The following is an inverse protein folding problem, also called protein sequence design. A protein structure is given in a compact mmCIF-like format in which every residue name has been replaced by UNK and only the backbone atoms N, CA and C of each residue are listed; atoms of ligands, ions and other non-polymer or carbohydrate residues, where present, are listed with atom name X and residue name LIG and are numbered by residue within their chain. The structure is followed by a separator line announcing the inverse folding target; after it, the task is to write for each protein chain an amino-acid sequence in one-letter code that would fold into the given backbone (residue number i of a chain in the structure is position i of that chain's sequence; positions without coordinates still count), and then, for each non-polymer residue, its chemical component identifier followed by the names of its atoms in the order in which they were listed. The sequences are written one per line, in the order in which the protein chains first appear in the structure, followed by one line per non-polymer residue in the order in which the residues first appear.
data_IF_431727470784
#
_entry.id   IF_431727470784
#
_cell.length_a   1.000
_cell.length_b   1.000
_cell.length_c   1.000
_cell.angle_alpha   90.00
_cell.angle_beta   90.00
_cell.angle_gamma   90.00
#
_symmetry.space_group_name_H-M   'P 1'
#
loop_
_entity.id
_entity.type
_entity.pdbx_description
1 polymer ?
#
# COMPACT_ATOMS: atom_id res chain seq x y z
N UNK A 1 9.05 -16.30 24.86
CA UNK A 1 8.11 -16.78 23.84
C UNK A 1 9.39 -17.25 22.84
N UNK A 2 9.29 -18.08 22.25
CA UNK A 2 10.27 -18.69 20.97
C UNK A 2 9.81 -17.42 20.41
N UNK A 3 10.53 -16.49 19.32
CA UNK A 3 10.31 -15.40 18.25
C UNK A 3 10.27 -16.00 17.16
N UNK A 4 11.28 -16.81 17.01
CA UNK A 4 11.43 -17.26 15.08
C UNK A 4 11.29 -19.02 15.73
N UNK A 5 10.16 -18.97 14.78
CA UNK A 5 10.13 -20.89 15.50
C UNK A 5 8.68 -20.83 13.68
N UNK A 6 9.08 -22.16 13.63
CA UNK A 6 8.69 -22.67 11.97
C UNK A 6 7.55 -23.57 12.14
N UNK A 7 7.76 -23.77 13.52
CA UNK A 7 6.76 -25.38 13.53
C UNK A 7 4.94 -25.04 14.30
N UNK A 8 5.16 -23.69 15.13
CA UNK A 8 3.83 -23.10 15.81
C UNK A 8 3.41 -22.11 14.40
N UNK A 9 2.55 -21.85 13.93
CA UNK A 9 1.84 -20.60 14.38
C UNK A 9 2.30 -19.20 15.27
N UNK A 10 2.25 -18.38 15.02
CA UNK A 10 1.73 -17.11 16.03
C UNK A 10 0.49 -17.32 16.36
N UNK A 11 -0.50 -17.26 15.96
CA UNK A 11 -1.77 -17.67 17.09
C UNK A 11 -1.62 -18.82 18.06
N UNK A 12 -0.79 -19.88 17.45
CA UNK A 12 -0.32 -20.60 18.77
C UNK A 12 0.69 -20.53 20.05
N UNK A 13 1.34 -19.21 19.12
CA UNK A 13 1.93 -18.29 20.50
C UNK A 13 1.55 -17.30 21.57
N UNK A 14 0.51 -16.58 20.81
CA UNK A 14 0.18 -15.53 21.39
C UNK A 14 -1.04 -16.71 22.83
N UNK A 15 -1.01 -15.64 23.85
CA UNK A 15 -1.99 -16.17 24.95
C UNK A 15 -3.40 -15.21 24.45
N UNK A 16 -4.45 -15.71 25.51
CA UNK A 16 -6.32 -15.29 24.81
C UNK A 16 -6.17 -14.12 25.06
N UNK A 17 -5.46 -12.77 25.50
CA UNK A 17 -5.54 -11.63 25.75
C UNK A 17 -4.75 -11.13 24.45
N UNK A 18 -3.35 -11.40 24.16
CA UNK A 18 -3.21 -11.49 22.92
C UNK A 18 -3.77 -11.55 21.87
N UNK A 19 -4.58 -12.76 21.46
CA UNK A 19 -5.53 -13.26 20.36
C UNK A 19 -6.71 -11.88 20.35
N UNK A 20 -7.06 -11.36 21.46
CA UNK A 20 -8.53 -10.75 22.05
C UNK A 20 -7.61 -9.21 21.19
N UNK A 21 -6.20 -8.80 21.45
CA UNK A 21 -6.09 -7.78 20.87
C UNK A 21 -5.63 -7.79 19.22
N UNK A 22 -5.24 -8.84 18.57
CA UNK A 22 -5.17 -9.51 17.16
C UNK A 22 -6.35 -8.97 16.83
N UNK A 23 -7.72 -9.46 17.45
CA UNK A 23 -9.21 -8.84 17.04
C UNK A 23 -9.48 -7.89 16.74
N UNK A 24 -9.35 -7.11 17.99
CA UNK A 24 -9.24 -5.93 18.19
C UNK A 24 -8.72 -4.53 17.20
N UNK A 25 -7.31 -5.18 16.67
CA UNK A 25 -6.84 -4.20 15.94
C UNK A 25 -6.95 -4.76 14.47
N UNK A 26 -7.35 -5.90 14.16
CA UNK A 26 -8.20 -6.18 12.96
C UNK A 26 -8.77 -5.39 12.69
N UNK A 27 -10.20 -5.27 13.67
CA UNK A 27 -11.43 -4.69 13.51
C UNK A 27 -10.54 -2.84 13.09
N UNK A 28 -9.69 -2.39 13.70
CA UNK A 28 -9.42 -0.78 13.16
C UNK A 28 -9.00 -1.16 11.89
N UNK A 29 -8.64 -1.98 11.45
CA UNK A 29 -7.61 -1.78 10.32
C UNK A 29 -8.72 -2.88 8.88
N UNK A 30 -9.43 -3.05 9.36
CA UNK A 30 -10.99 -3.36 8.48
C UNK A 30 -11.46 -1.93 8.23
N UNK A 31 -11.44 -1.18 9.22
CA UNK A 31 -12.22 0.34 9.35
C UNK A 31 -11.22 1.41 8.56
N UNK A 32 -10.01 0.98 8.33
CA UNK A 32 -9.10 1.54 7.55
C UNK A 32 -8.96 0.86 5.92
N UNK A 33 -9.23 -0.08 5.93
CA UNK A 33 -9.24 -0.34 4.16
C UNK A 33 -10.62 -0.10 3.65
N UNK A 34 -11.63 0.30 4.20
CA UNK A 34 -12.97 0.54 3.90
C UNK A 34 -12.97 2.26 3.82
N UNK A 35 -12.41 2.73 3.93
CA UNK A 35 -11.96 4.12 3.90
C UNK A 35 -11.10 4.64 2.82
N UNK A 36 -9.58 3.43 3.28
CA UNK A 36 -8.32 4.49 2.75
C UNK A 36 -8.67 3.21 0.81
N UNK A 37 -9.43 3.72 0.21
CA UNK A 37 -9.84 3.03 -1.20
C UNK A 37 -9.08 3.12 -1.77
N UNK A 38 -8.26 4.42 -2.79
CA UNK A 38 -7.39 4.97 -3.19
C UNK A 38 -6.32 5.30 -2.26
N UNK A 39 -4.69 5.47 -3.18
CA UNK A 39 -3.83 6.70 -2.39
C UNK A 39 -4.16 7.74 -2.12
N UNK A 40 -5.40 8.54 -2.79
CA UNK A 40 -5.67 9.90 -2.19
C UNK A 40 -6.77 10.19 -0.76
N UNK A 41 -7.57 8.35 -0.44
CA UNK A 41 -8.31 8.55 0.47
C UNK A 41 -7.60 8.02 1.73
N UNK A 42 -6.30 6.89 1.40
CA UNK A 42 -5.35 6.48 1.95
C UNK A 42 -4.48 7.99 3.30
N UNK A 43 -3.89 8.86 1.85
CA UNK A 43 -3.60 9.97 2.70
C UNK A 43 -4.18 10.67 3.36
N UNK A 44 -5.76 11.03 3.05
CA UNK A 44 -6.87 11.58 3.22
C UNK A 44 -7.16 11.26 5.58
N UNK A 45 -7.08 9.44 5.40
CA UNK A 45 -7.37 8.93 6.48
C UNK A 45 -5.94 9.15 7.39
N UNK A 46 -4.91 8.94 6.57
CA UNK A 46 -3.69 8.64 7.46
C UNK A 46 -3.83 10.06 8.14
N UNK A 47 -3.80 11.47 7.71
CA UNK A 47 -3.28 12.76 7.80
C UNK A 47 -4.75 12.95 9.27
N UNK A 48 -6.25 12.80 9.05
CA UNK A 48 -7.32 12.57 9.82
C UNK A 48 -6.65 11.99 11.28
N UNK A 49 -5.88 11.06 10.98
CA UNK A 49 -5.57 9.93 12.22
C UNK A 49 -4.42 11.05 13.02
N UNK A 50 -3.46 11.12 12.41
CA UNK A 50 -2.49 11.40 12.74
C UNK A 50 -2.32 13.44 13.45
N UNK A 51 -3.85 14.07 12.64
CA UNK A 51 -3.96 15.27 13.47
C UNK A 51 -4.41 14.77 14.59
N UNK A 52 -5.30 13.84 14.91
CA UNK A 52 -5.99 13.55 15.94
C UNK A 52 -4.97 13.19 17.03
N UNK A 53 -3.98 12.35 16.41
CA UNK A 53 -2.96 12.49 17.66
C UNK A 53 -1.84 13.16 17.92
N UNK A 54 -2.16 14.74 17.30
CA UNK A 54 -1.28 15.43 17.64
C UNK A 54 -0.24 16.14 17.01
N UNK A 55 -0.35 15.65 15.93
CA UNK A 55 0.87 15.76 14.73
C UNK A 55 0.19 17.25 13.81
N UNK A 56 0.85 17.89 13.93
CA UNK A 56 0.73 19.05 13.23
C UNK A 56 2.09 19.53 11.84
N UNK A 57 1.45 20.01 10.80
CA UNK A 57 2.04 20.63 9.64
C UNK A 57 3.78 20.98 9.70
N UNK A 58 4.52 20.39 9.26
CA UNK A 58 5.84 21.02 9.55
C UNK A 58 6.08 22.66 9.54
N UNK A 59 5.26 23.22 8.55
CA UNK A 59 4.86 24.68 7.97
C UNK A 59 4.54 25.54 9.38
N UNK A 60 3.89 24.96 10.39
CA UNK A 60 3.58 25.50 11.43
C UNK A 60 4.63 25.58 12.82
N UNK A 61 6.09 25.37 12.48
CA UNK A 61 6.84 24.94 13.54
C UNK A 61 8.00 26.13 13.19
N UNK A 62 8.85 26.78 14.33
CA UNK A 62 9.92 27.66 13.85
C UNK A 62 11.13 27.01 14.73
N UNK A 63 10.85 25.59 14.99
CA UNK A 63 11.87 25.07 15.91
C UNK A 63 11.45 24.12 16.51
N UNK A 64 12.43 22.98 16.31
CA UNK A 64 11.92 21.63 16.80
C UNK A 64 12.19 21.03 18.54
N UNK A 65 11.35 20.73 18.98
CA UNK A 65 11.56 19.94 20.84
C UNK A 65 11.65 18.45 20.35
N UNK A 66 12.13 18.24 21.71
CA UNK A 66 12.09 16.49 21.81
C UNK A 66 10.54 16.17 21.79
N UNK A 67 9.86 14.96 21.14
CA UNK A 67 8.22 14.83 21.22
C UNK A 67 7.60 15.59 20.60
N UNK A 68 8.01 16.72 19.73
CA UNK A 68 7.29 17.39 18.50
C UNK A 68 6.89 16.05 17.58
N UNK A 69 5.83 15.86 17.34
CA UNK A 69 4.81 15.56 15.99
C UNK A 69 4.45 16.30 14.54
N UNK A 70 5.44 16.06 13.69
CA UNK A 70 5.38 16.36 12.76
C UNK A 70 4.60 15.98 11.34
N UNK A 71 3.93 16.21 10.71
CA UNK A 71 3.56 16.14 9.08
C UNK A 71 3.95 16.40 7.95
N UNK A 72 4.10 16.31 6.92
CA UNK A 72 4.51 16.97 5.22
C UNK A 72 3.50 15.96 4.68
N UNK A 73 2.31 16.48 3.95
CA UNK A 73 1.06 15.86 2.71
C UNK A 73 2.60 16.44 1.46
N UNK A 74 2.64 15.44 0.44
CA UNK A 74 2.87 15.65 -0.24
C UNK A 74 1.73 15.32 -1.39
N UNK A 75 1.45 16.32 -1.70
CA UNK A 75 0.52 16.90 -2.82
C UNK A 75 -0.99 15.46 -2.73
N UNK A 76 -1.46 15.36 -1.76
CA UNK A 76 -2.55 14.89 -1.14
C UNK A 76 -2.36 12.87 -1.51
N UNK A 77 -1.09 12.50 -1.73
CA UNK A 77 -0.87 11.52 -2.48
C UNK A 77 -0.14 10.26 -1.50
N UNK A 78 1.06 11.06 -0.85
CA UNK A 78 2.00 10.73 0.09
C UNK A 78 2.30 11.59 1.58
N UNK A 79 2.74 10.96 2.42
CA UNK A 79 2.51 11.12 3.46
C UNK A 79 4.28 11.26 4.19
N UNK A 80 4.28 12.06 5.41
CA UNK A 80 5.52 11.57 6.04
C UNK A 80 5.27 11.99 7.72
N UNK A 81 5.35 11.26 8.68
CA UNK A 81 5.04 11.45 9.89
C UNK A 81 6.91 11.53 10.31
N UNK A 82 6.76 12.26 11.36
CA UNK A 82 8.11 12.52 12.60
C UNK A 82 7.70 12.60 14.14
N UNK A 83 8.13 11.75 14.79
CA UNK A 83 8.30 12.10 16.15
C UNK A 83 10.13 12.24 16.38
N UNK A 84 10.27 13.54 16.97
CA UNK A 84 11.09 14.41 16.96
C UNK A 84 12.05 13.27 18.52
N UNK A 85 12.71 13.10 17.91
CA UNK A 85 14.12 12.74 19.26
C UNK A 85 14.60 13.10 20.10
N UNK A 86 15.41 12.93 21.34
CA UNK A 86 16.03 13.42 22.20
C UNK A 86 17.89 14.19 21.70
N UNK A 87 17.79 13.12 20.69
CA UNK A 87 19.32 12.81 19.75
C UNK A 87 19.19 13.90 18.61
N UNK A 88 20.63 14.71 18.58
CA UNK A 88 20.40 15.60 17.48
C UNK A 88 20.34 14.93 16.40
N UNK A 89 19.53 15.25 14.50
CA UNK A 89 19.08 14.48 13.77
C UNK A 89 20.37 13.58 13.05
N UNK A 90 21.40 14.18 12.90
CA UNK A 90 22.86 14.01 12.99
C UNK A 90 22.82 12.54 13.23
N UNK A 91 22.23 11.83 14.23
CA UNK A 91 22.40 10.51 14.63
C UNK A 91 21.84 9.63 14.27
N UNK A 92 21.08 9.95 13.08
CA UNK A 92 20.44 9.19 12.18
C UNK A 92 18.84 9.20 12.37
N UNK A 93 18.09 8.52 11.75
CA UNK A 93 16.57 8.07 12.22
C UNK A 93 16.31 6.63 12.00
N UNK A 94 15.05 6.60 12.58
CA UNK A 94 14.39 5.08 12.89
C UNK A 94 13.27 5.51 11.34
N UNK A 95 13.42 4.85 10.45
CA UNK A 95 12.35 5.08 9.44
C UNK A 95 11.40 3.52 9.08
N UNK A 96 10.34 3.79 9.08
CA UNK A 96 9.41 2.76 8.73
C UNK A 96 8.70 3.07 7.54
N UNK A 97 9.10 2.58 5.99
CA UNK A 97 8.82 3.24 4.66
C UNK A 97 7.38 2.33 4.41
N UNK A 98 6.06 2.88 3.82
CA UNK A 98 5.16 2.03 3.17
C UNK A 98 4.78 2.42 1.96
N UNK A 99 4.26 2.00 1.14
CA UNK A 99 3.21 2.52 -0.13
C UNK A 99 1.80 2.47 0.46
N UNK A 100 0.98 3.02 0.05
CA UNK A 100 -0.62 3.56 -0.30
C UNK A 100 -1.10 3.36 -1.13
N UNK A 101 -0.20 3.27 -2.48
CA UNK A 101 -1.12 2.90 -3.81
C UNK A 101 -1.29 1.20 -4.29
N UNK A 102 -2.13 0.65 -5.13
CA UNK A 102 -2.21 -0.09 -5.29
C UNK A 102 -2.12 -0.31 -6.70
N UNK A 103 -2.22 -1.96 -7.56
CA UNK A 103 -2.58 -2.06 -8.36
C UNK A 103 -4.07 -1.99 -8.95
N UNK A 104 -4.73 -1.12 -9.88
CA UNK A 104 -6.12 -1.11 -10.46
C UNK A 104 -6.19 -0.68 -11.51
N UNK A 105 -7.37 -0.32 -12.29
CA UNK A 105 -7.52 0.38 -13.47
C UNK A 105 -7.69 1.75 -13.58
N UNK A 106 -6.92 2.98 -13.93
CA UNK A 106 -7.37 4.06 -14.25
C UNK A 106 -8.20 4.40 -15.31
N UNK A 107 -8.84 5.36 -15.47
CA UNK A 107 -9.61 6.61 -16.23
C UNK A 107 -8.40 6.64 -17.34
N UNK A 108 -9.21 6.63 -19.10
CA UNK A 108 -7.80 7.64 -19.71
C UNK A 108 -8.73 8.59 -20.27
N UNK A 109 -8.19 9.68 -20.41
CA UNK A 109 -8.00 10.91 -20.66
C UNK A 109 -9.88 11.10 -21.42
N UNK A 110 -9.68 10.45 -21.96
CA UNK A 110 -11.33 10.56 -22.88
C UNK A 110 -12.13 9.01 -22.60
N UNK A 111 -12.62 9.07 -21.88
CA UNK A 111 -12.60 7.18 -21.22
C UNK A 111 -14.15 6.92 -22.13
N UNK A 112 -15.24 7.60 -21.89
CA UNK A 112 -16.38 7.26 -22.23
C UNK A 112 -16.43 6.99 -23.93
N UNK A 113 -17.31 5.97 -24.07
CA UNK A 113 -17.75 5.03 -25.48
C UNK A 113 -18.64 4.51 -25.39
N UNK A 114 -19.38 4.59 -26.94
CA UNK A 114 -20.17 3.54 -26.85
C UNK A 114 -20.19 2.70 -28.07
N UNK A 115 -20.87 1.46 -28.11
CA UNK A 115 -21.04 0.50 -28.87
C UNK A 115 -22.01 -0.47 -28.52
N UNK A 116 -22.41 -0.58 -29.93
CA UNK A 116 -24.12 -1.35 -29.70
C UNK A 116 -24.91 -0.85 -28.72
N UNK A 117 -25.54 0.38 -28.42
CA UNK A 117 -26.23 0.58 -27.65
C UNK A 117 -25.67 0.50 -25.84
N UNK A 118 -24.29 0.21 -26.10
CA UNK A 118 -23.76 0.01 -24.49
C UNK A 118 -23.04 1.06 -24.23
N UNK A 119 -22.57 1.97 -22.83
CA UNK A 119 -22.07 2.97 -23.18
C UNK A 119 -20.89 1.99 -21.76
N UNK A 120 -19.36 2.24 -22.26
CA UNK A 120 -18.20 2.17 -21.34
C UNK A 120 -17.93 2.87 -21.10
N UNK A 121 -16.51 2.62 -19.72
CA UNK A 121 -15.05 3.38 -19.78
C UNK A 121 -14.33 2.90 -20.45
N UNK A 122 -13.35 3.39 -20.92
CA UNK A 122 -11.97 2.64 -21.30
C UNK A 122 -10.69 3.05 -20.29
N UNK A 123 -10.31 1.89 -20.10
CA UNK A 123 -9.12 1.58 -18.89
C UNK A 123 -7.57 1.91 -19.41
N UNK A 124 -6.82 2.01 -18.46
CA UNK A 124 -5.36 1.64 -18.34
C UNK A 124 -5.10 0.83 -17.04
N UNK A 125 -4.48 -0.05 -17.46
CA UNK A 125 -4.48 -0.73 -15.92
C UNK A 125 -2.97 0.07 -15.14
N UNK A 126 -3.08 -0.17 -13.73
CA UNK A 126 -1.83 0.78 -12.57
C UNK A 126 -1.06 -0.45 -12.07
N UNK A 127 -0.01 -0.47 -12.43
CA UNK A 127 0.71 -1.88 -11.78
C UNK A 127 0.59 -3.45 -12.46
N UNK A 128 1.18 -4.27 -11.61
CA UNK A 128 1.41 -5.39 -12.64
C UNK A 128 0.11 -6.62 -12.13
N UNK A 129 -1.14 -6.47 -13.05
CA UNK A 129 -2.01 -7.15 -12.80
C UNK A 129 -2.05 -8.01 -13.57
N UNK A 130 -2.98 -9.39 -12.85
CA UNK A 130 -3.51 -10.73 -13.81
C UNK A 130 -4.77 -10.21 -14.96
N UNK A 131 -5.04 -9.67 -15.39
CA UNK A 131 -6.18 -9.25 -16.11
C UNK A 131 -7.18 -10.00 -16.61
N UNK A 132 -7.42 -11.32 -16.57
CA UNK A 132 -8.94 -12.30 -16.30
C UNK A 132 -9.31 -12.18 -14.63
N UNK A 133 -8.83 -11.80 -13.70
CA UNK A 133 -8.88 -11.76 -12.42
C UNK A 133 -10.02 -10.21 -12.54
N UNK A 134 -9.77 -9.45 -13.09
CA UNK A 134 -10.69 -7.93 -13.17
C UNK A 134 -11.81 -8.08 -13.85
N UNK A 135 -12.36 -9.23 -14.64
CA UNK A 135 -13.82 -9.59 -15.13
C UNK A 135 -14.98 -9.88 -14.13
N UNK A 136 -15.90 -10.22 -14.18
CA UNK A 136 -17.20 -10.40 -13.70
C UNK A 136 -17.09 -10.24 -12.27
N UNK A 137 -16.74 -9.08 -11.77
CA UNK A 137 -17.18 -8.37 -10.21
C UNK A 137 -17.29 -7.22 -10.57
N UNK A 138 -18.17 -6.79 -9.40
CA UNK A 138 -18.17 -5.37 -9.01
C UNK A 138 -17.47 -4.71 -8.50
N UNK A 139 -17.37 -3.39 -9.70
CA UNK A 139 -16.48 -2.44 -9.16
C UNK A 139 -17.28 -1.45 -9.09
N UNK A 140 -16.14 0.06 -8.65
CA UNK A 140 -16.72 1.12 -8.11
C UNK A 140 -15.55 2.21 -8.85
N UNK A 141 -15.92 3.45 -8.88
CA UNK A 141 -14.95 4.20 -9.49
C UNK A 141 -15.10 5.36 -8.41
N UNK A 142 -13.39 5.49 -8.06
CA UNK A 142 -13.32 6.74 -7.08
C UNK A 142 -12.19 7.62 -7.57
N UNK A 143 -12.07 8.76 -7.20
CA UNK A 143 -10.81 9.46 -7.05
C UNK A 143 -11.62 10.95 -6.95
N UNK A 144 -10.67 11.71 -8.21
CA UNK A 144 -11.26 13.38 -8.10
C UNK A 144 -10.83 13.84 -9.60
N UNK A 145 -12.19 14.84 -9.73
CA UNK A 145 -11.98 15.53 -11.08
C UNK A 145 -11.64 17.22 -10.75
N UNK A 146 -10.60 17.88 -11.75
CA UNK A 146 -10.85 18.98 -11.71
C UNK A 146 -11.72 19.78 -12.96
N UNK A 147 -12.47 20.78 -12.49
CA UNK A 147 -13.10 21.51 -14.12
C UNK A 147 -12.74 22.48 -14.18
N UNK A 148 -13.12 23.02 -15.59
CA UNK A 148 -12.28 24.24 -15.98
C UNK A 148 -12.19 25.13 -15.95
N UNK A 149 -13.28 25.43 -14.31
CA UNK A 149 -13.29 26.43 -13.10
C UNK A 149 -12.05 26.36 -12.68
N UNK A 150 -11.22 25.34 -12.63
CA UNK A 150 -10.24 24.76 -11.46
C UNK A 150 -10.94 24.25 -9.99
N UNK A 151 -12.14 23.88 -9.93
CA UNK A 151 -12.61 23.03 -8.65
C UNK A 151 -12.65 21.97 -8.40
N UNK A 152 -12.48 21.66 -7.71
CA UNK A 152 -12.07 20.00 -6.99
C UNK A 152 -13.40 19.39 -6.73
N UNK A 153 -13.81 18.47 -7.73
CA UNK A 153 -14.63 17.44 -7.00
C UNK A 153 -14.34 15.91 -7.07
N UNK A 154 -14.76 15.17 -5.80
CA UNK A 154 -14.54 14.35 -5.40
C UNK A 154 -15.47 13.00 -6.01
N UNK A 155 -15.17 12.41 -6.35
CA UNK A 155 -16.07 11.24 -7.45
C UNK A 155 -16.11 9.95 -6.31
N UNK A 156 -17.42 9.52 -6.00
CA UNK A 156 -17.78 8.09 -5.85
C UNK A 156 -19.29 7.67 -6.06
N UNK A 157 -18.86 6.60 -6.85
CA UNK A 157 -19.98 5.48 -7.82
C UNK A 157 -19.37 4.04 -7.24
N UNK A 158 -20.44 3.46 -6.46
CA UNK A 158 -20.30 1.84 -6.10
C UNK A 158 -19.60 1.83 -4.99
N UNK A 159 -19.21 2.65 -4.25
CA UNK A 159 -18.73 2.53 -2.96
C UNK A 159 -19.19 2.26 -1.54
N UNK A 160 -20.67 2.92 -2.02
CA UNK A 160 -21.42 2.30 -0.80
C UNK A 160 -22.54 1.67 -1.17
N UNK A 161 -23.36 0.70 -0.44
CA UNK A 161 -24.27 -0.52 -0.73
C UNK A 161 -25.78 -0.10 -1.52
N UNK A 162 -25.98 0.78 -1.42
CA UNK A 162 -26.96 1.84 -2.45
C UNK A 162 -26.24 2.01 -3.89
N UNK A 163 -25.10 2.42 -4.33
CA UNK A 163 -25.03 2.87 -5.08
C UNK A 163 -24.90 2.38 -6.26
N UNK A 164 -25.16 1.90 -7.50
CA UNK A 164 -24.88 1.20 -8.83
C UNK A 164 -23.33 0.78 -8.92
N UNK A 165 -22.98 -0.48 -9.07
CA UNK A 165 -21.44 -0.66 -9.48
C UNK A 165 -21.28 -0.53 -10.93
N UNK A 166 -20.04 -0.86 -11.19
CA UNK A 166 -19.48 -1.17 -12.40
C UNK A 166 -19.52 -2.50 -12.79
N UNK A 167 -19.21 -2.81 -14.16
CA UNK A 167 -19.53 -4.24 -14.41
C UNK A 167 -18.73 -4.82 -15.56
N UNK A 168 -17.15 -5.23 -15.99
CA UNK A 168 -16.35 -5.88 -16.46
C UNK A 168 -16.80 -6.87 -17.58
N UNK A 169 -17.48 -7.78 -18.78
CA UNK A 169 -18.16 -8.84 -19.35
C UNK A 169 -16.64 -9.76 -19.11
N UNK A 170 -17.33 -11.16 -19.01
CA UNK A 170 -16.07 -12.23 -20.02
C UNK A 170 -17.69 -12.76 -20.79
N UNK A 171 -16.43 -13.69 -21.78
CA UNK A 171 -17.22 -14.48 -22.70
C UNK A 171 -18.08 -15.57 -21.94
N UNK A 172 -18.77 -16.49 -22.51
CA UNK A 172 -20.08 -17.23 -21.84
C UNK A 172 -18.90 -18.59 -22.15
N UNK A 173 -19.17 -19.44 -22.00
CA UNK A 173 -18.10 -20.76 -21.93
C UNK A 173 -18.18 -21.46 -23.57
N UNK A 174 -19.85 -21.42 -23.74
CA UNK A 174 -20.13 -22.05 -25.11
C UNK A 174 -19.87 -21.28 -26.51
N UNK A 175 -19.00 -19.86 -26.26
CA UNK A 175 -18.89 -19.15 -27.14
C UNK A 175 -16.90 -18.75 -27.06
N UNK A 176 -16.60 -19.30 -25.86
CA UNK A 176 -14.93 -19.23 -25.21
C UNK A 176 -13.93 -20.01 -25.88
N UNK A 177 -14.23 -20.83 -26.80
CA UNK A 177 -13.26 -21.68 -27.35
C UNK A 177 -12.04 -21.17 -28.05
N UNK A 178 -12.16 -20.36 -28.63
CA UNK A 178 -10.73 -19.68 -29.31
C UNK A 178 -9.95 -18.38 -27.82
N UNK A 179 -10.87 -18.39 -26.91
CA UNK A 179 -10.29 -17.85 -25.79
C UNK A 179 -9.64 -18.51 -24.78
N UNK A 180 -10.40 -19.55 -24.83
CA UNK A 180 -9.54 -20.87 -23.93
C UNK A 180 -8.41 -21.57 -24.34
N UNK A 181 -8.03 -21.14 -25.80
CA UNK A 181 -7.19 -22.03 -26.54
C UNK A 181 -5.88 -20.94 -26.20
N UNK A 182 -5.97 -19.28 -26.05
CA UNK A 182 -5.12 -18.50 -25.69
C UNK A 182 -4.07 -18.51 -24.45
N UNK A 183 -2.76 -18.11 -24.88
CA UNK A 183 -2.12 -18.25 -23.47
C UNK A 183 -2.83 -16.94 -22.15
N UNK A 184 -2.71 -17.21 -20.87
CA UNK A 184 -3.72 -16.83 -19.95
C UNK A 184 -3.60 -15.16 -19.78
N UNK A 185 -2.51 -14.37 -20.09
CA UNK A 185 -2.18 -13.41 -20.66
C UNK A 185 -3.11 -12.57 -21.71
N UNK A 186 -3.12 -13.55 -22.83
CA UNK A 186 -3.73 -13.10 -23.85
C UNK A 186 -5.45 -12.78 -24.41
N UNK A 187 -5.85 -14.21 -23.42
CA UNK A 187 -7.34 -14.40 -23.03
C UNK A 187 -8.17 -12.93 -22.86
N UNK A 188 -7.53 -12.02 -21.95
CA UNK A 188 -7.94 -10.75 -21.46
C UNK A 188 -7.45 -9.78 -22.33
N UNK A 189 -7.30 -8.89 -22.60
CA UNK A 189 -6.26 -7.85 -23.20
C UNK A 189 -7.09 -6.68 -22.43
N UNK A 190 -5.50 -5.80 -22.31
CA UNK A 190 -5.84 -4.23 -21.39
C UNK A 190 -6.98 -3.68 -22.56
N UNK A 191 -7.08 -3.65 -23.57
CA UNK A 191 -8.46 -3.04 -23.99
C UNK A 191 -10.08 -3.52 -23.79
N UNK A 192 -9.52 -5.04 -23.17
CA UNK A 192 -11.10 -5.54 -23.02
C UNK A 192 -11.44 -5.09 -21.49
N UNK A 193 -10.72 -4.69 -20.55
CA UNK A 193 -10.66 -4.13 -19.26
C UNK A 193 -11.58 -2.56 -19.56
N UNK A 194 -13.02 -2.92 -20.16
CA UNK A 194 -13.54 -1.81 -20.13
C UNK A 194 -15.17 -1.59 -19.18
N UNK A 195 -15.09 -1.54 -18.11
CA UNK A 195 -16.50 -1.24 -17.20
C UNK A 195 -17.63 -0.91 -18.02
N UNK A 196 -18.65 -1.66 -17.77
CA UNK A 196 -20.43 -0.97 -18.62
C UNK A 196 -20.57 -0.09 -17.63
N UNK A 197 -21.12 0.86 -18.15
CA UNK A 197 -21.51 2.09 -17.23
C UNK A 197 -23.09 2.28 -17.27
N UNK A 198 -23.91 1.63 -18.55
CA UNK A 198 -25.24 2.34 -18.86
C UNK A 198 -25.44 1.49 -20.29
N UNK A 199 -26.83 1.31 -20.04
CA UNK A 199 -27.68 0.89 -21.49
C UNK A 199 -28.62 1.85 -21.76
N UNK A 200 -29.41 2.64 -20.62
CA UNK A 200 -30.31 3.10 -20.94
C UNK A 200 -30.36 4.57 -21.26
N UNK A 201 -31.27 4.30 -22.60
CA UNK A 201 -31.68 6.47 -23.47
C UNK A 201 -33.03 6.57 -23.91
N UNK A 202 -33.54 7.56 -23.46
CA UNK A 202 -34.97 7.87 -24.41
C UNK A 202 -34.43 8.42 -25.50
N UNK A 203 -33.14 8.94 -26.21
CA UNK A 203 -32.39 8.86 -27.43
C UNK A 203 -31.98 7.85 -28.12
N UNK A 204 -31.82 8.02 -29.49
CA UNK A 204 -31.15 6.85 -30.01
C UNK A 204 -29.81 6.48 -29.29
N UNK A 205 -28.84 7.19 -28.52
CA UNK A 205 -27.80 6.90 -27.90
C UNK A 205 -27.71 7.14 -26.46
N UNK A 206 -26.78 5.96 -25.69
CA UNK A 206 -26.49 6.44 -24.12
C UNK A 206 -25.87 7.30 -23.86
N UNK A 207 -24.53 7.72 -24.59
CA UNK A 207 -23.70 8.58 -24.08
C UNK A 207 -24.02 10.01 -23.56
N UNK A 208 -24.54 10.31 -24.24
CA UNK A 208 -25.44 11.47 -23.78
C UNK A 208 -26.11 11.29 -22.47
N UNK A 209 -26.91 10.50 -22.03
CA UNK A 209 -27.79 10.24 -21.23
C UNK A 209 -26.62 10.28 -20.27
N UNK A 210 -25.46 9.19 -20.22
CA UNK A 210 -24.43 9.05 -18.87
C UNK A 210 -24.08 10.40 -18.95
N UNK A 211 -23.89 11.11 -19.81
CA UNK A 211 -23.40 12.49 -19.42
C UNK A 211 -24.02 13.50 -18.88
N UNK A 212 -25.51 13.07 -19.02
CA UNK A 212 -26.29 14.13 -18.01
C UNK A 212 -26.61 13.82 -16.78
N UNK A 213 -26.66 12.10 -16.89
CA UNK A 213 -26.27 12.00 -15.19
C UNK A 213 -25.02 12.28 -14.16
N UNK A 214 -23.97 12.48 -15.11
CA UNK A 214 -23.05 12.61 -14.41
C UNK A 214 -22.77 14.49 -14.20
N UNK A 215 -23.65 14.89 -15.19
CA UNK A 215 -23.53 16.48 -14.70
C UNK A 215 -24.62 16.96 -14.16
N UNK A 216 -25.22 16.31 -13.84
CA UNK A 216 -26.30 16.34 -12.22
C UNK A 216 -26.01 16.02 -11.12
N UNK A 217 -25.46 14.75 -11.17
CA UNK A 217 -24.57 14.57 -10.20
C UNK A 217 -23.59 15.11 -9.48
N UNK A 218 -22.41 15.46 -10.69
CA UNK A 218 -21.36 15.76 -9.87
C UNK A 218 -21.02 17.20 -10.80
N UNK A 219 -21.48 17.53 -11.70
CA UNK A 219 -21.73 18.88 -12.67
C UNK A 219 -20.31 18.73 -13.31
N UNK A 220 -19.80 17.41 -13.89
CA UNK A 220 -18.88 17.13 -14.37
C UNK A 220 -19.46 17.22 -16.51
N UNK A 221 -18.34 17.73 -16.97
CA UNK A 221 -18.83 17.70 -18.18
C UNK A 221 -17.46 16.51 -19.24
N UNK A 222 -17.84 16.18 -20.30
CA UNK A 222 -16.93 15.46 -20.91
C UNK A 222 -15.32 15.96 -20.89
N UNK A 223 -15.27 16.96 -21.36
CA UNK A 223 -13.91 17.73 -21.30
C UNK A 223 -13.02 17.60 -19.70
N UNK A 224 -13.94 17.64 -18.84
CA UNK A 224 -13.25 17.33 -16.99
C UNK A 224 -12.22 16.21 -16.88
N UNK A 225 -13.48 15.36 -18.03
CA UNK A 225 -12.30 14.11 -17.59
C UNK A 225 -11.07 14.13 -18.15
N UNK A 226 -10.26 14.83 -18.48
CA UNK A 226 -8.51 14.96 -19.40
C UNK A 226 -7.83 15.53 -17.92
N UNK A 227 -8.64 16.06 -16.95
CA UNK A 227 -8.13 16.45 -15.84
C UNK A 227 -8.61 16.40 -14.76
N UNK A 228 -8.70 14.55 -14.89
CA UNK A 228 -9.49 13.57 -13.74
C UNK A 228 -8.32 12.69 -13.67
N UNK A 229 -8.08 12.14 -12.39
CA UNK A 229 -7.37 11.11 -11.66
C UNK A 229 -8.35 10.13 -10.77
N UNK A 230 -9.53 9.15 -11.58
CA UNK A 230 -10.60 8.29 -11.50
C UNK A 230 -9.69 6.48 -11.61
N UNK A 231 -10.19 6.24 -10.88
CA UNK A 231 -9.66 4.73 -10.28
C UNK A 231 -10.54 4.04 -9.90
N UNK A 232 -10.62 2.76 -10.89
CA UNK A 232 -11.94 1.65 -11.32
C UNK A 232 -10.94 0.68 -10.04
N UNK A 233 -11.89 0.20 -8.88
CA UNK A 233 -11.45 -0.93 -7.80
C UNK A 233 -12.51 -1.70 -7.53
N UNK A 234 -12.18 -2.76 -7.21
CA UNK A 234 -13.37 -3.92 -6.32
C UNK A 234 -14.53 -2.95 -5.80
N UNK A 235 -15.72 -2.91 -5.56
CA UNK A 235 -16.51 -2.27 -4.73
C UNK A 235 -16.59 -3.07 -3.87
N UNK A 236 -16.59 -4.08 -3.48
CA UNK A 236 -16.17 -5.28 -2.44
C UNK A 236 -15.58 -4.02 -0.98
N UNK A 237 -16.19 -4.13 0.54
CA UNK A 237 -15.55 -3.72 1.55
C UNK A 237 -14.57 -5.02 1.70
N UNK A 238 -14.01 -4.68 2.95
CA UNK A 238 -13.44 -6.03 3.47
C UNK A 238 -14.08 -6.60 4.56
N UNK A 239 -13.83 -8.10 3.86
CA UNK A 239 -14.32 -9.17 4.90
C UNK A 239 -13.07 -9.99 6.08
N UNK A 240 -13.94 -10.78 6.94
CA UNK A 240 -13.55 -12.25 7.55
C UNK A 240 -13.94 -12.95 6.85
N UNK A 241 -12.40 -13.97 6.16
CA UNK A 241 -12.58 -15.00 5.87
C UNK A 241 -11.85 -16.31 6.64
N UNK A 242 -12.28 -17.52 6.31
CA UNK A 242 -12.27 -18.54 6.77
C UNK A 242 -13.88 -19.22 8.16
N UNK A 243 -13.85 -20.06 7.97
CA UNK A 243 -15.09 -20.17 9.51
C UNK A 243 -14.72 -19.90 10.74
N UNK A 244 -13.60 -19.70 10.84
CA UNK A 244 -12.30 -19.37 11.88
C UNK A 244 -12.18 -17.79 12.09
N UNK A 245 -12.71 -17.23 10.94
CA UNK A 245 -12.37 -15.77 11.01
C UNK A 245 -11.11 -15.34 10.94
N UNK A 246 -10.15 -15.83 11.04
CA UNK A 246 -8.68 -15.80 11.10
C UNK A 246 -8.06 -15.07 9.88
N UNK A 247 -8.67 -14.83 9.38
CA UNK A 247 -8.36 -14.16 7.68
C UNK A 247 -9.09 -12.65 7.52
N UNK A 248 -8.50 -12.09 6.68
CA UNK A 248 -9.02 -10.57 6.19
C UNK A 248 -8.93 -10.60 4.45
N UNK A 249 -9.82 -10.33 3.68
CA UNK A 249 -9.76 -10.47 2.21
C UNK A 249 -10.20 -8.51 2.00
N UNK A 250 -9.30 -7.94 1.28
CA UNK A 250 -9.53 -7.10 0.56
C UNK A 250 -8.95 -6.64 -0.29
N UNK A 251 -9.49 -4.97 -1.00
CA UNK A 251 -8.52 -4.65 -2.16
C UNK A 251 -7.42 -3.78 -1.64
N UNK A 252 -6.60 -4.14 -2.77
CA UNK A 252 -4.85 -3.37 -1.81
C UNK A 252 -4.20 -3.17 -0.54
N UNK A 253 -4.30 -4.58 -0.04
CA UNK A 253 -3.85 -5.15 1.57
C UNK A 253 -2.11 -5.20 0.82
N UNK A 254 -1.95 -4.54 -0.26
CA UNK A 254 -0.73 -4.58 -0.84
C UNK A 254 -0.44 -2.74 -1.04
N UNK A 255 -0.05 -1.96 -0.62
CA UNK A 255 0.78 -2.43 0.77
C UNK A 255 0.05 -1.79 2.10
N UNK A 256 -1.03 -1.62 1.87
CA UNK A 256 -1.97 -0.74 2.87
C UNK A 256 -2.04 -1.87 4.61
N UNK A 257 -1.93 -2.82 4.36
CA UNK A 257 -1.63 -4.11 5.64
C UNK A 257 -0.21 -3.53 6.34
N UNK A 258 0.88 -2.87 5.89
CA UNK A 258 1.78 -2.35 6.02
C UNK A 258 1.87 -1.28 6.26
N UNK A 259 0.78 -0.27 5.91
CA UNK A 259 0.80 0.75 5.76
C UNK A 259 0.30 1.38 7.11
N UNK A 260 -0.95 0.44 7.80
CA UNK A 260 -1.86 0.67 8.71
C UNK A 260 -0.92 0.50 9.82
N UNK A 261 0.01 -0.68 9.82
CA UNK A 261 0.82 -0.79 10.94
C UNK A 261 1.91 0.21 11.16
N UNK A 262 2.24 0.81 10.30
CA UNK A 262 3.50 1.55 10.70
C UNK A 262 2.40 2.83 11.29
N UNK A 263 1.39 3.17 10.44
CA UNK A 263 0.76 4.29 10.90
C UNK A 263 0.55 3.96 12.63
N UNK A 264 -0.79 2.42 12.78
CA UNK A 264 -0.80 2.46 14.54
C UNK A 264 0.86 2.43 15.13
N UNK A 265 1.71 2.09 14.57
CA UNK A 265 3.13 2.12 15.26
C UNK A 265 3.54 3.43 15.69
N UNK A 266 3.63 4.66 14.66
CA UNK A 266 4.46 5.91 15.11
C UNK A 266 3.34 6.57 16.03
N UNK A 267 1.67 6.27 16.00
CA UNK A 267 0.89 6.83 16.81
C UNK A 267 0.41 6.56 18.00
N UNK A 268 0.93 5.47 18.58
CA UNK A 268 1.08 4.70 20.02
C UNK A 268 2.79 5.00 20.13
N UNK A 269 4.18 5.24 19.17
CA UNK A 269 4.95 5.17 19.36
C UNK A 269 5.39 6.41 20.62
N UNK A 270 6.07 6.60 21.99
CA UNK A 270 6.64 7.10 22.78
C UNK A 270 8.18 7.97 21.76
N UNK A 271 8.24 8.91 22.47
CA UNK A 271 9.42 9.71 21.80
C UNK A 271 10.95 8.90 22.48
N UNK A 272 11.48 8.68 21.65
CA UNK A 272 12.81 8.10 22.16
C UNK A 272 14.11 8.96 22.04
N UNK A 273 15.26 8.29 21.90
CA UNK A 273 16.67 9.07 21.76
C UNK A 273 16.73 9.35 20.84
N UNK A 274 16.54 8.30 19.34
CA UNK A 274 16.24 9.05 17.95
C UNK A 274 14.80 9.60 17.33
N UNK A 275 14.84 9.98 16.15
CA UNK A 275 13.97 10.93 15.90
C UNK A 275 13.23 9.74 14.98
N UNK A 276 12.12 9.19 15.12
CA UNK A 276 11.65 8.41 14.64
C UNK A 276 10.36 8.73 13.17
N UNK A 277 10.14 8.21 12.30
CA UNK A 277 9.43 8.43 10.82
C UNK A 277 9.14 7.85 10.12
N UNK A 278 7.67 7.66 9.94
CA UNK A 278 6.61 6.84 9.41
C UNK A 278 6.59 7.44 7.70
N UNK A 279 7.02 6.92 6.72
CA UNK A 279 6.86 7.09 5.32
C UNK A 279 5.55 6.26 4.77
N UNK A 280 4.56 6.83 4.14
CA UNK A 280 3.70 6.23 2.76
C UNK A 280 3.82 7.11 1.91
N UNK A 281 4.41 6.50 0.70
CA UNK A 281 4.84 6.35 -0.03
C UNK A 281 3.58 6.47 -1.46
N UNK A 282 3.64 6.85 -2.78
CA UNK A 282 2.95 6.73 -3.38
C UNK A 282 3.77 6.37 -4.43
N UNK A 283 3.12 5.80 -5.60
CA UNK A 283 3.19 4.83 -7.07
C UNK A 283 4.48 3.75 -7.24
N UNK A 284 4.74 3.32 -6.06
CA UNK A 284 5.87 2.27 -5.45
C UNK A 284 5.30 0.68 -6.87
N UNK A 285 4.14 0.34 -6.97
CA UNK A 285 3.62 -0.40 -8.04
C UNK A 285 3.55 -0.06 -8.97
N UNK A 286 4.37 1.33 -10.03
CA UNK A 286 4.76 1.55 -11.04
C UNK A 286 6.45 1.97 -11.11
N UNK A 287 7.39 1.37 -10.20
CA UNK A 287 8.34 2.19 -9.86
C UNK A 287 9.14 3.15 -9.07
N UNK A 288 7.93 3.95 -8.36
CA UNK A 288 8.10 4.95 -7.53
C UNK A 288 8.40 6.41 -8.05
N UNK A 289 8.68 5.95 -9.38
CA UNK A 289 8.70 7.32 -10.54
C UNK A 289 7.91 8.23 -9.85
N UNK A 290 8.04 10.20 -10.14
CA UNK A 290 7.28 11.06 -10.24
C UNK A 290 7.26 11.95 -8.96
N UNK A 291 6.60 12.47 -8.99
CA UNK A 291 6.81 13.75 -7.65
C UNK A 291 6.28 13.80 -6.58
N UNK A 292 5.50 12.48 -6.58
CA UNK A 292 4.44 11.43 -5.38
C UNK A 292 5.21 10.55 -5.16
N UNK A 293 6.28 9.67 -6.06
CA UNK A 293 6.95 8.79 -5.56
C UNK A 293 8.53 8.70 -4.82
N UNK A 294 8.97 7.62 -4.61
CA UNK A 294 9.92 7.90 -3.26
C UNK A 294 11.65 8.07 -4.37
N UNK A 295 11.58 8.08 -5.48
CA UNK A 295 12.70 8.86 -6.11
C UNK A 295 12.42 10.40 -6.14
N UNK A 296 11.27 10.68 -5.93
CA UNK A 296 11.48 11.95 -6.03
C UNK A 296 11.73 12.75 -4.35
N UNK A 297 12.43 13.51 -4.56
CA UNK A 297 13.19 14.56 -3.71
C UNK A 297 12.01 15.09 -2.19
N UNK A 298 11.39 15.07 -2.64
CA UNK A 298 10.11 15.49 -1.37
C UNK A 298 10.48 14.95 0.08
N UNK A 299 11.16 13.32 0.45
CA UNK A 299 11.50 13.18 1.36
C UNK A 299 12.70 13.28 1.84
N UNK A 300 13.46 13.78 0.94
CA UNK A 300 14.93 14.17 1.08
C UNK A 300 14.54 15.82 1.59
N UNK A 301 13.83 16.75 0.99
CA UNK A 301 13.13 18.20 1.17
C UNK A 301 12.72 17.55 2.59
N UNK A 302 11.73 16.97 2.91
CA UNK A 302 11.16 17.20 4.34
C UNK A 302 12.59 16.94 5.51
N UNK A 303 13.21 15.85 5.39
CA UNK A 303 14.00 15.66 6.27
C UNK A 303 15.54 16.95 6.07
N UNK A 304 15.73 17.61 5.24
CA UNK A 304 16.32 19.02 5.41
C UNK A 304 15.86 20.13 5.87
N UNK A 305 14.50 20.16 5.70
CA UNK A 305 13.32 21.53 6.53
C UNK A 305 13.60 20.76 8.31
N UNK A 306 13.97 19.45 8.24
CA UNK A 306 14.01 19.21 9.89
C UNK A 306 15.33 19.32 10.34
N UNK A 307 15.92 19.34 9.38
CA UNK A 307 17.54 19.77 9.74
C UNK A 307 17.49 21.62 9.99
N UNK A 308 17.04 22.05 8.89
CA UNK A 308 16.61 23.65 8.72
C UNK A 308 16.28 24.07 10.15
N UNK A 309 14.96 23.65 10.54
CA UNK A 309 14.25 23.99 12.05
C UNK A 309 15.68 23.67 13.20
N UNK A 310 16.25 22.67 13.27
CA UNK A 310 17.68 22.48 14.19
C UNK A 310 18.25 23.76 13.96
N UNK A 311 18.45 24.48 12.70
CA UNK A 311 19.99 25.13 12.70
C UNK A 311 20.87 24.91 11.68
N UNK A 312 20.51 23.39 11.00
CA UNK A 312 21.63 23.57 10.02
C UNK A 312 21.20 23.10 8.60
N UNK A 313 21.79 23.99 7.81
CA UNK A 313 20.92 24.35 6.24
C UNK A 313 22.12 23.17 5.53
N UNK A 314 23.43 23.01 5.57
CA UNK A 314 24.14 22.43 5.13
C UNK A 314 24.35 20.70 4.83
N UNK A 315 24.07 20.51 3.09
CA UNK A 315 23.65 18.94 2.40
C UNK A 315 24.56 18.28 3.10
N UNK A 316 26.31 18.79 3.52
CA UNK A 316 26.89 17.33 4.39
C UNK A 316 25.79 17.01 5.84
N UNK A 317 25.42 17.39 6.30
CA UNK A 317 24.05 17.32 7.53
C UNK A 317 23.43 15.85 7.27
N UNK A 318 22.66 16.52 6.14
CA UNK A 318 21.88 15.57 5.72
C UNK A 318 22.50 14.09 5.06
N UNK A 319 23.60 14.26 5.04
CA UNK A 319 24.50 13.39 3.86
C UNK A 319 25.16 12.26 5.29
N UNK A 320 25.07 13.04 6.34
CA UNK A 320 25.13 12.02 7.75
C UNK A 320 24.53 11.69 8.12
N UNK A 321 23.33 12.54 8.40
CA UNK A 321 22.07 11.60 9.10
C UNK A 321 21.95 10.45 8.19
N UNK A 322 21.53 10.67 6.99
CA UNK A 322 21.10 9.12 6.32
C UNK A 322 22.18 8.11 6.58
N UNK A 323 23.27 8.22 6.21
CA UNK A 323 24.26 7.34 6.69
C UNK A 323 24.01 6.39 8.38
N UNK A 324 23.84 7.23 8.46
CA UNK A 324 23.20 7.16 10.41
C UNK A 324 21.66 6.69 10.51
N UNK A 325 20.90 6.98 9.59
CA UNK A 325 19.55 6.05 9.72
C UNK A 325 19.36 4.63 9.08
N UNK A 326 18.43 3.95 9.89
CA UNK A 326 18.03 2.65 9.96
C UNK A 326 16.83 2.21 9.13
N UNK A 327 16.62 1.58 8.60
CA UNK A 327 15.59 1.58 7.52
C UNK A 327 14.34 0.43 7.42
N UNK A 328 12.96 0.00 7.96
CA UNK A 328 12.09 -1.04 8.01
C UNK A 328 11.76 -0.53 6.25
N UNK A 329 11.60 -1.41 5.38
CA UNK A 329 11.35 -1.13 4.29
C UNK A 329 10.20 -2.08 4.18
N UNK A 330 8.76 -1.60 4.81
CA UNK A 330 7.77 -1.97 5.25
C UNK A 330 6.73 -2.56 3.92
N UNK A 331 6.92 -3.63 3.00
CA UNK A 331 6.11 -4.27 1.98
C UNK A 331 6.12 -5.45 1.73
N UNK A 332 4.80 -5.97 1.40
CA UNK A 332 4.33 -7.12 1.36
C UNK A 332 5.20 -8.16 0.96
N UNK A 333 5.24 -9.13 1.79
CA UNK A 333 5.83 -10.69 0.93
C UNK A 333 4.86 -11.71 0.09
N UNK A 334 5.23 -12.67 -0.86
CA UNK A 334 4.22 -13.90 -1.31
C UNK A 334 4.14 -14.57 -0.04
N UNK A 335 3.27 -15.18 0.45
CA UNK A 335 3.18 -16.56 1.18
C UNK A 335 3.13 -17.38 0.56
N UNK A 336 4.01 -18.60 0.93
CA UNK A 336 3.35 -20.11 0.45
C UNK A 336 2.07 -20.63 0.13
N UNK A 337 1.45 -20.84 -0.82
CA UNK A 337 0.14 -21.10 -1.13
C UNK A 337 0.46 -22.27 -1.76
N UNK A 338 -0.50 -23.89 -0.66
CA UNK A 338 0.06 -25.17 -1.00
C UNK A 338 -0.97 -25.38 -2.26
N UNK A 339 -1.82 -24.41 -3.26
CA UNK A 339 -2.49 -24.68 -3.99
C UNK A 339 -1.33 -24.36 -5.50
N UNK A 340 -0.11 -23.72 -5.41
CA UNK A 340 0.69 -23.11 -6.11
C UNK A 340 2.75 -23.43 -5.38
N UNK A 341 2.72 -24.38 -5.16
CA UNK A 341 3.44 -25.07 -4.15
C UNK A 341 4.53 -25.08 -4.85
N UNK A 342 4.50 -25.34 -6.28
CA UNK A 342 5.73 -25.49 -7.34
C UNK A 342 6.71 -23.80 -7.92
N UNK A 343 5.72 -22.89 -7.59
CA UNK A 343 6.29 -21.65 -7.63
C UNK A 343 7.20 -20.83 -6.37
N UNK A 344 7.29 -22.12 -5.51
CA UNK A 344 7.88 -21.42 -4.12
C UNK A 344 9.23 -22.75 -3.70
N UNK A 345 9.90 -21.74 -3.02
CA UNK A 345 11.32 -22.48 -2.34
C UNK A 345 10.97 -22.57 -0.61
N UNK A 346 10.50 -24.00 -0.52
CA UNK A 346 10.07 -24.26 0.90
C UNK A 346 10.30 -23.81 1.58
N UNK A 347 11.81 -23.87 2.03
CA UNK A 347 12.97 -23.48 2.75
C UNK A 347 12.45 -21.82 3.51
N UNK A 348 12.74 -21.11 2.66
CA UNK A 348 12.78 -19.99 2.55
C UNK A 348 11.41 -18.78 2.41
N UNK A 349 10.49 -19.54 1.84
CA UNK A 349 9.22 -19.21 1.64
C UNK A 349 8.74 -18.33 2.86
N UNK A 350 7.86 -17.08 3.26
CA UNK A 350 6.95 -17.03 3.86
C UNK A 350 5.76 -17.69 4.63
N UNK A 351 5.30 -17.68 5.40
CA UNK A 351 4.21 -18.66 6.12
C UNK A 351 3.16 -17.79 6.79
N UNK A 352 1.98 -18.12 5.91
CA UNK A 352 0.71 -17.03 6.22
C UNK A 352 0.55 -18.00 7.95
N UNK A 353 0.52 -16.56 8.57
CA UNK A 353 -0.02 -17.03 10.49
C UNK A 353 1.33 -17.12 11.24
N UNK A 354 2.74 -16.94 10.29
CA UNK A 354 3.76 -16.85 11.10
C UNK A 354 4.47 -16.12 11.67
N UNK A 355 4.00 -14.55 11.20
CA UNK A 355 4.15 -13.33 11.96
C UNK A 355 4.61 -12.34 10.53
N UNK A 356 5.50 -11.42 11.43
CA UNK A 356 5.97 -10.30 10.21
C UNK A 356 7.35 -11.11 9.71
N UNK A 357 7.37 -11.39 8.51
CA UNK A 357 8.44 -11.51 7.35
C UNK A 357 9.54 -10.66 7.07
N UNK A 358 11.32 -11.05 6.96
CA UNK A 358 12.01 -10.59 6.94
C UNK A 358 12.51 -11.08 5.43
N UNK A 359 12.77 -10.17 4.64
CA UNK A 359 13.57 -10.39 3.36
C UNK A 359 14.94 -9.68 3.41
N UNK A 360 15.73 -10.94 3.60
CA UNK A 360 17.19 -10.18 3.21
C UNK A 360 17.45 -8.99 1.82
N UNK A 361 16.86 -9.93 0.62
CA UNK A 361 16.80 -9.20 -0.28
C UNK A 361 15.52 -9.36 -1.12
N UNK A 362 15.27 -8.57 -2.50
CA UNK A 362 14.13 -8.61 -3.21
C UNK A 362 15.15 -8.71 -4.40
N UNK A 363 14.29 -8.10 -5.50
CA UNK A 363 14.79 -8.03 -7.13
C UNK A 363 14.57 -9.36 -8.09
N UNK A 364 15.40 -9.96 -8.83
CA UNK A 364 15.08 -10.50 -9.98
C UNK A 364 16.56 -11.29 -10.03
N UNK A 365 16.37 -12.65 -10.70
CA UNK A 365 17.30 -13.00 -10.98
C UNK A 365 18.79 -13.09 -10.33
N UNK A 366 19.94 -12.59 -10.36
CA UNK A 366 20.89 -12.36 -9.46
C UNK A 366 20.94 -11.48 -8.44
N UNK A 367 19.70 -11.02 -8.24
CA UNK A 367 19.21 -9.37 -7.24
C UNK A 367 19.15 -8.54 -7.78
N UNK A 368 19.23 -8.06 -9.03
CA UNK A 368 19.36 -7.74 -9.58
C UNK A 368 18.15 -6.08 -8.78
N UNK A 369 17.92 -4.89 -9.02
CA UNK A 369 17.33 -3.99 -8.25
C UNK A 369 16.89 -4.30 -6.89
N UNK A 370 17.64 -5.29 -6.31
CA UNK A 370 17.50 -5.27 -4.52
C UNK A 370 18.58 -4.60 -3.71
N UNK A 371 18.20 -4.38 -2.40
CA UNK A 371 18.83 -4.28 -1.35
C UNK A 371 19.26 -5.04 -0.80
N UNK A 372 20.81 -5.86 -0.95
CA UNK A 372 20.99 -7.06 -0.15
C UNK A 372 21.09 -6.39 1.13
N UNK A 373 20.29 -6.46 2.46
CA UNK A 373 20.73 -6.45 3.26
C UNK A 373 21.99 -6.78 4.26
N UNK A 374 22.84 -5.76 5.05
CA UNK A 374 23.86 -6.38 5.76
C UNK A 374 23.36 -7.28 6.93
N UNK A 375 24.56 -7.88 7.59
CA UNK A 375 24.13 -8.82 8.40
C UNK A 375 24.07 -8.37 10.13
N UNK A 376 25.14 -7.68 10.17
CA UNK A 376 24.78 -6.43 11.06
C UNK A 376 23.60 -5.75 11.57
N UNK A 377 23.03 -5.26 10.51
CA UNK A 377 21.85 -4.62 10.41
C UNK A 377 20.55 -5.51 10.94
N UNK A 378 20.87 -6.93 9.90
CA UNK A 378 19.73 -7.88 9.78
C UNK A 378 20.29 -8.61 11.64
N UNK A 379 20.90 -8.49 12.10
CA UNK A 379 21.25 -9.32 13.75
C UNK A 379 20.75 -8.06 14.66
N UNK A 380 20.23 -6.51 14.32
CA UNK A 380 20.24 -6.04 15.08
C UNK A 380 18.70 -6.39 15.02
N UNK A 381 17.97 -5.98 14.25
CA UNK A 381 16.75 -5.96 13.83
C UNK A 381 16.00 -7.57 14.53
N UNK A 382 16.52 -8.67 14.64
CA UNK A 382 16.48 -9.72 14.81
C UNK A 382 16.61 -9.90 16.39
N UNK A 383 17.47 -9.01 16.90
CA UNK A 383 17.76 -9.21 18.51
C UNK A 383 16.38 -7.56 18.91
N UNK A 384 15.76 -6.70 18.10
CA UNK A 384 15.25 -6.11 18.65
C UNK A 384 13.61 -6.77 18.94
N UNK A 385 13.18 -7.88 17.55
CA UNK A 385 12.04 -8.59 17.80
C UNK A 385 12.26 -9.58 18.94
N UNK A 386 13.10 -10.11 18.99
CA UNK A 386 12.92 -11.46 20.17
C UNK A 386 13.20 -10.76 21.25
N UNK A 387 13.86 -9.81 21.68
CA UNK A 387 13.60 -8.55 23.36
C UNK A 387 12.43 -8.39 23.02
N UNK A 388 11.59 -7.84 22.01
CA UNK A 388 10.51 -7.41 22.55
C UNK A 388 9.31 -8.69 21.98
N UNK A 389 9.03 -9.80 21.84
CA UNK A 389 8.23 -10.76 22.12
C UNK A 389 7.74 -11.05 20.61
N UNK A 390 7.90 -10.06 19.87
CA UNK A 390 7.59 -10.05 18.14
C UNK A 390 7.99 -11.57 17.13
N UNK A 391 6.91 -12.29 16.83
CA UNK A 391 6.82 -13.26 16.29
C UNK A 391 6.77 -12.99 14.55
N UNK A 392 8.65 -13.34 14.12
CA UNK A 392 8.60 -13.59 12.87
C UNK A 392 9.52 -14.41 12.05
N UNK A 393 9.68 -14.42 10.74
CA UNK A 393 9.94 -15.45 9.69
C UNK A 393 10.78 -14.90 8.77
N UNK A 394 11.52 -15.45 8.62
CA UNK A 394 12.22 -15.38 6.85
C UNK A 394 11.33 -15.56 5.61
N UNK A 395 11.44 -14.73 4.64
CA UNK A 395 10.64 -14.87 3.10
C UNK A 395 11.70 -14.22 2.19
N UNK A 396 11.44 -15.21 0.48
CA UNK A 396 11.86 -14.59 0.16
C UNK A 396 10.82 -14.88 -1.11
N UNK A 397 10.80 -14.50 -2.21
CA UNK A 397 9.84 -14.31 -3.26
C UNK A 397 10.00 -15.05 -4.36
N UNK A 398 9.37 -16.49 -4.02
CA UNK A 398 9.44 -17.60 -4.75
C UNK A 398 10.63 -18.35 -5.54
N UNK A 399 10.74 -19.19 -5.90
CA UNK A 399 12.29 -19.87 -6.72
C UNK A 399 13.49 -18.70 -7.69
N UNK A 400 14.83 -19.16 -7.26
CA UNK A 400 15.24 -18.10 -7.90
C UNK A 400 15.09 -18.66 -9.74
N UNK A 401 15.44 -17.60 -10.33
CA UNK A 401 14.97 -17.45 -11.99
C UNK A 401 13.35 -17.18 -12.00
N UNK A 402 12.56 -17.47 -11.05
CA UNK A 402 10.56 -17.67 -11.26
C UNK A 402 10.41 -16.50 -10.64
N UNK A 403 10.68 -16.01 -9.15
CA UNK A 403 9.88 -15.02 -8.67
C UNK A 403 10.92 -13.68 -8.98
N UNK A 404 10.30 -12.58 -8.28
CA UNK A 404 11.36 -11.70 -8.40
C UNK A 404 10.46 -10.10 -8.22
N UNK A 405 11.04 -8.76 -7.83
CA UNK A 405 10.88 -7.80 -7.63
C UNK A 405 11.27 -6.77 -6.77
N UNK A 406 11.33 -5.43 -6.73
CA UNK A 406 11.45 -4.32 -6.31
C UNK A 406 10.69 -4.04 -5.43
N UNK A 407 11.56 -3.21 -4.38
CA UNK A 407 11.06 -2.45 -3.27
C UNK A 407 11.31 -1.33 -3.62
N UNK A 408 10.66 0.15 -2.18
CA UNK A 408 11.40 1.32 -1.81
C UNK A 408 13.05 1.25 -0.83
N UNK A 409 12.99 -0.14 -0.92
CA UNK A 409 14.54 -0.51 0.35
C UNK A 409 15.54 0.13 -1.10
N UNK A 410 15.25 -0.42 -1.98
CA UNK A 410 16.81 0.03 -2.67
C UNK A 410 17.36 1.48 -3.00
N UNK A 411 16.11 2.39 -3.10
CA UNK A 411 16.50 3.87 -3.12
C UNK A 411 16.76 4.77 -1.55
N UNK A 412 16.43 3.65 -0.67
CA UNK A 412 16.43 4.59 0.65
C UNK A 412 17.87 3.83 0.79
N UNK A 413 18.38 2.43 0.20
CA UNK A 413 19.64 1.74 0.44
C UNK A 413 21.37 3.32 -0.40
N UNK A 414 20.27 3.34 -1.74
CA UNK A 414 21.41 4.06 -2.58
C UNK A 414 21.32 5.83 -1.40
N UNK A 415 20.41 5.86 -1.21
CA UNK A 415 20.85 7.29 -0.13
C UNK A 415 21.85 7.15 1.05
N UNK A 416 22.22 5.65 1.41
CA UNK A 416 22.96 5.61 2.34
C UNK A 416 23.06 4.68 3.63
N UNK A 417 21.47 4.63 4.04
CA UNK A 417 20.99 3.97 5.46
C UNK A 417 21.44 2.66 5.42
N UNK A 418 21.04 2.37 6.36
CA UNK A 418 20.74 0.82 6.49
C UNK A 418 19.10 0.14 6.24
N UNK A 419 19.38 -0.48 5.67
CA UNK A 419 17.66 -1.60 5.23
C UNK A 419 17.40 -2.52 4.84
N UNK A 420 16.28 -2.93 5.58
CA UNK A 420 15.95 -4.44 5.31
C UNK A 420 14.44 -4.38 4.89
N UNK A 421 13.73 -4.92 4.02
CA UNK A 421 12.47 -5.18 3.91
C UNK A 421 11.89 -6.16 4.95
N UNK A 422 10.71 -6.02 5.37
CA UNK A 422 10.45 -5.88 6.67
C UNK A 422 8.57 -6.14 6.59
N UNK A 423 8.10 -7.20 6.28
CA UNK A 423 6.07 -6.70 5.61
C UNK A 423 5.60 -8.22 6.29
N UNK A 424 4.45 -8.21 5.89
CA UNK A 424 3.50 -9.11 5.91
C UNK A 424 3.46 -10.12 4.79
N UNK A 425 3.46 -11.77 5.16
CA UNK A 425 3.28 -12.85 3.95
C UNK A 425 1.80 -12.74 3.71
N UNK A 426 1.40 -12.65 2.34
CA UNK A 426 -0.02 -12.42 1.90
C UNK A 426 -0.48 -13.67 1.14
N UNK A 427 -1.32 -14.01 0.87
CA UNK A 427 -1.85 -14.83 -0.49
C UNK A 427 -2.67 -14.03 -1.38
N UNK A 428 -2.72 -14.32 -2.64
CA UNK A 428 -2.86 -13.56 -3.70
C UNK A 428 -2.78 -12.23 -3.76
N UNK A 429 -1.33 -11.66 -4.45
CA UNK A 429 -0.78 -10.28 -4.04
C UNK A 429 -1.42 -9.87 -5.33
N UNK A 430 -1.64 -8.62 -5.67
CA UNK A 430 -1.88 -8.10 -6.82
C UNK A 430 -3.38 -8.62 -7.60
N UNK A 431 -4.21 -9.46 -6.83
CA UNK A 431 -5.49 -9.51 -6.94
C UNK A 431 -6.14 -8.43 -6.68
N UNK A 432 -7.52 -8.39 -7.34
CA UNK A 432 -8.60 -7.53 -7.19
C UNK A 432 -8.88 -7.67 -5.70
N UNK A 433 -8.56 -9.06 -5.39
CA UNK A 433 -9.20 -8.95 -3.87
C UNK A 433 -7.94 -9.85 -2.88
N UNK A 434 -7.40 -9.40 -2.09
CA UNK A 434 -5.99 -9.89 -1.48
C UNK A 434 -6.24 -10.52 0.01
N UNK A 435 -5.45 -11.70 0.63
CA UNK A 435 -5.84 -12.44 1.69
C UNK A 435 -4.96 -11.96 2.99
N UNK A 436 -4.91 -11.24 3.64
CA UNK A 436 -3.78 -11.40 4.97
C UNK A 436 -4.33 -12.25 6.07
N UNK A 437 -3.43 -12.94 7.02
CA UNK A 437 -3.45 -13.30 8.27
C UNK A 437 -3.71 -11.89 9.46
N UNK A 438 -5.16 -12.14 10.04
CA UNK A 438 -4.96 -10.99 11.19
C UNK A 438 -3.74 -10.74 12.13
N UNK A 439 -3.14 -11.95 12.45
CA UNK A 439 -2.01 -12.35 13.20
C UNK A 439 -0.99 -11.80 12.60
N UNK A 440 -0.59 -12.17 11.68
CA UNK A 440 0.51 -11.47 10.53
C UNK A 440 0.63 -9.80 10.62
N UNK A 441 -0.56 -9.22 10.22
CA UNK A 441 -0.93 -7.98 10.18
C UNK A 441 -1.00 -7.13 11.63
N UNK A 442 -1.06 -7.41 12.76
CA UNK A 442 -0.82 -7.29 14.06
C UNK A 442 0.81 -7.35 14.22
N UNK A 443 1.39 -8.43 14.26
CA UNK A 443 2.83 -8.93 14.53
C UNK A 443 3.52 -7.71 13.10
N UNK A 444 3.26 -7.22 12.85
CA UNK A 444 4.03 -6.10 11.64
C UNK A 444 3.55 -4.74 12.34
N UNK A 445 2.26 -4.39 12.69
CA UNK A 445 2.38 -3.30 14.02
C UNK A 445 3.33 -3.94 15.51
N UNK A 446 3.35 -4.78 16.19
CA UNK A 446 4.56 -4.66 17.11
C UNK A 446 5.64 -4.95 16.96
N UNK A 447 6.43 -5.18 15.43
CA UNK A 447 7.64 -5.04 15.01
C UNK A 447 7.86 -3.88 14.60
N UNK A 448 7.17 -3.31 14.16
CA UNK A 448 7.63 -1.37 13.45
C UNK A 448 7.42 -0.46 14.96
N UNK A 449 6.45 -0.93 16.13
CA UNK A 449 6.64 0.26 17.39
C UNK A 449 7.91 -0.87 18.16
N UNK A 450 8.41 -1.61 17.57
CA UNK A 450 9.62 -2.03 18.89
C UNK A 450 10.50 -1.67 18.05
N UNK A 451 10.93 -1.42 16.66
CA UNK A 451 11.68 -0.81 15.94
C UNK A 451 11.94 0.87 16.27
N UNK A 452 10.69 1.34 16.07
CA UNK A 452 10.87 2.59 16.59
C UNK A 452 11.22 2.85 18.08
N UNK A 453 10.09 2.17 18.82
CA UNK A 453 10.98 2.54 20.47
C UNK A 453 12.50 2.17 20.77
N UNK A 454 12.89 1.23 20.04
CA UNK A 454 14.54 0.85 19.88
C UNK A 454 15.63 1.54 19.72
N UNK A 455 16.93 1.32 20.92
CA UNK A 455 17.44 2.41 21.00
C UNK A 455 19.14 2.38 19.60
#
# INVERSE_FOLDING_TARGET
MKTFDKEHSAWQRFSTEQRQEVENYATNYRAFLDTARTERLANKEILRQAKKAGFRSIQEYTSLQPGDKVFWDQKGKAVVLAIIGKQPLEAGLKIVGSHIDCPRLDLKGMPLVEKDNIAYFKTHYYGGILKYQWVCMPLALLGVVYTASGKRIDVSIGDEPQDPVLYITDLLPHLGKDQITKPLGEAITGEMLMPIIGIHSDEDTVKPAILQLLKEKYNIEEEDFTTAELEIVPAQKSRDVGLDRSMIMSHGQDDRVCSYANLAAILHAHSTEKTQVALFADKEEIGSMGNTGVQASYFLDFISELLALQGHKEELYLRRLLRQSEVLSADVCAALDPNFESAFEKNNAGRFGYGIALCKYTGSRGKAGSSDANAEFLIKIRNIFNENNVPWQISELGKVDQGGGGTIAYIMANWGCDVVDCGVAMLSMHAPLELVAKVDAYCAYLAYKAFFESL
#
